data_IF_319493733629
#
_entry.id   IF_319493733629
#
_cell.length_a   1.000
_cell.length_b   1.000
_cell.length_c   1.000
_cell.angle_alpha   90.00
_cell.angle_beta   90.00
_cell.angle_gamma   90.00
#
_symmetry.space_group_name_H-M   'P 1'
#
loop_
_entity.id
_entity.type
_entity.pdbx_description
1 polymer ?
#
# COMPACT_ATOMS: atom_id res chain seq x y z
N UNK A 1 -14.34 -21.26 -9.97
CA UNK A 1 -14.28 -20.89 -8.63
C UNK A 1 -14.52 -19.39 -8.53
N UNK A 2 -14.86 -19.18 -7.29
CA UNK A 2 -15.55 -18.02 -6.62
C UNK A 2 -14.33 -17.17 -6.72
N UNK A 3 -13.81 -15.87 -6.96
CA UNK A 3 -12.08 -15.51 -6.75
C UNK A 3 -12.03 -15.40 -4.82
N UNK A 4 -10.94 -15.37 -4.47
CA UNK A 4 -10.35 -14.72 -2.98
C UNK A 4 -10.65 -13.78 -2.30
N UNK A 5 -11.58 -12.94 -3.22
CA UNK A 5 -12.22 -11.81 -1.96
C UNK A 5 -13.48 -11.32 -2.75
N UNK A 6 -14.07 -12.26 -3.33
CA UNK A 6 -15.19 -12.62 -3.91
C UNK A 6 -16.43 -11.67 -3.19
N UNK A 7 -17.10 -10.40 -3.56
CA UNK A 7 -17.95 -9.81 -2.71
C UNK A 7 -17.22 -8.67 -1.42
N UNK A 8 -16.15 -8.57 -1.32
CA UNK A 8 -15.45 -8.22 -0.44
C UNK A 8 -15.40 -6.46 -0.90
N UNK A 9 -15.72 -5.22 -0.07
CA UNK A 9 -15.36 -4.23 -0.37
C UNK A 9 -13.97 -3.69 0.05
N UNK A 10 -12.77 -3.21 -1.07
CA UNK A 10 -11.70 -2.85 -0.87
C UNK A 10 -11.48 -1.17 -1.23
N UNK A 11 -10.75 -1.35 -0.61
CA UNK A 11 -9.99 0.56 -0.50
C UNK A 11 -8.62 0.13 -1.27
N UNK A 12 -8.17 1.30 -1.40
CA UNK A 12 -6.48 1.10 -1.82
C UNK A 12 -6.38 2.63 -2.16
N UNK A 13 -5.40 2.72 -1.38
CA UNK A 13 -4.99 4.16 -1.25
C UNK A 13 -3.60 4.46 -2.22
N UNK A 14 -3.65 5.52 -2.79
CA UNK A 14 -2.21 5.37 -4.27
C UNK A 14 -2.79 4.99 -5.18
N UNK A 15 -3.98 4.25 -5.56
CA UNK A 15 -4.56 3.31 -6.14
C UNK A 15 -4.36 3.57 -8.04
N UNK A 16 -3.71 5.11 -7.97
CA UNK A 16 -4.06 5.57 -9.38
C UNK A 16 -2.68 4.88 -10.57
N UNK A 17 -1.40 4.50 -9.88
CA UNK A 17 -0.44 3.84 -10.51
C UNK A 17 0.36 3.47 -9.55
N UNK A 18 1.21 2.22 -10.14
CA UNK A 18 2.54 1.04 -10.03
C UNK A 18 1.49 0.37 -8.73
N UNK A 19 2.35 0.04 -7.60
CA UNK A 19 1.79 -0.87 -6.57
C UNK A 19 0.10 -1.04 -6.29
N UNK A 20 -0.54 0.07 -5.88
CA UNK A 20 -1.38 0.57 -6.06
C UNK A 20 -2.66 -0.09 -6.82
N UNK A 21 -2.00 0.80 -7.98
CA UNK A 21 -3.17 0.17 -9.36
C UNK A 21 -3.06 -0.91 -9.93
N UNK A 22 -1.59 -1.83 -9.80
CA UNK A 22 -1.87 -2.95 -9.89
C UNK A 22 -2.20 -4.21 -9.06
N UNK A 23 -2.55 -3.53 -7.72
CA UNK A 23 -3.43 -3.93 -6.46
C UNK A 23 -5.20 -3.96 -6.66
N UNK A 24 -5.14 -2.57 -6.88
CA UNK A 24 -6.84 -2.23 -7.37
C UNK A 24 -7.33 -3.49 -8.50
N UNK A 25 -6.33 -3.35 -9.44
CA UNK A 25 -6.73 -4.40 -10.56
C UNK A 25 -6.97 -5.93 -9.91
N UNK A 26 -6.11 -6.12 -9.20
CA UNK A 26 -5.61 -7.88 -8.88
C UNK A 26 -6.87 -7.87 -7.83
N UNK A 27 -7.44 -7.22 -7.08
CA UNK A 27 -8.69 -7.23 -6.02
C UNK A 27 -9.89 -7.32 -6.70
N UNK A 28 -9.93 -6.40 -8.04
CA UNK A 28 -11.18 -6.20 -8.63
C UNK A 28 -11.25 -7.78 -9.44
N UNK A 29 -10.41 -8.15 -9.83
CA UNK A 29 -9.73 -9.61 -10.56
C UNK A 29 -10.35 -10.95 -9.73
N UNK A 30 -10.03 -10.92 -8.67
CA UNK A 30 -10.54 -11.51 -7.22
C UNK A 30 -11.68 -11.70 -7.09
N UNK A 31 -12.60 -10.59 -7.43
CA UNK A 31 -14.12 -10.17 -7.06
C UNK A 31 -14.57 -9.02 -6.30
N UNK A 32 -13.57 -8.22 -5.91
CA UNK A 32 -13.74 -7.36 -5.20
C UNK A 32 -14.22 -6.15 -5.42
N UNK A 33 -15.60 -5.25 -4.58
CA UNK A 33 -15.57 -3.90 -5.48
C UNK A 33 -14.66 -3.07 -5.16
N UNK A 34 -13.88 -2.45 -5.48
CA UNK A 34 -12.97 -1.52 -5.20
C UNK A 34 -12.90 -0.12 -4.86
N UNK A 35 -12.91 0.52 -4.04
CA UNK A 35 -12.52 1.92 -4.04
C UNK A 35 -10.92 2.33 -4.49
N UNK A 36 -10.63 3.00 -5.50
CA UNK A 36 -9.68 3.74 -6.07
C UNK A 36 -9.62 5.07 -5.10
N UNK A 37 -8.23 5.64 -4.41
CA UNK A 37 -8.24 6.74 -3.67
C UNK A 37 -6.85 7.14 -4.10
N UNK A 38 -6.54 8.63 -4.69
CA UNK A 38 -5.49 9.44 -4.83
C UNK A 38 -6.08 10.83 -5.12
N UNK A 39 -4.75 11.66 -5.15
CA UNK A 39 -5.12 13.11 -5.29
C UNK A 39 -5.44 13.17 -6.76
N UNK A 40 -4.59 12.53 -7.58
CA UNK A 40 -4.51 12.73 -9.41
C UNK A 40 -6.27 12.32 -9.43
N UNK A 41 -6.49 13.01 -10.42
CA UNK A 41 -8.39 12.50 -10.63
C UNK A 41 -8.17 11.43 -11.99
N UNK A 42 -7.15 11.93 -12.97
CA UNK A 42 -7.17 11.38 -14.59
C UNK A 42 -6.89 9.92 -14.00
N UNK A 43 -5.57 9.56 -13.60
CA UNK A 43 -5.02 8.55 -13.51
C UNK A 43 -5.82 7.70 -12.80
N UNK A 44 -6.59 8.18 -11.40
CA UNK A 44 -7.72 7.21 -10.86
C UNK A 44 -8.91 6.70 -11.76
N UNK A 45 -9.61 7.61 -12.26
CA UNK A 45 -10.52 7.31 -13.56
C UNK A 45 -9.68 6.53 -14.27
N UNK A 46 -8.55 6.51 -14.77
CA UNK A 46 -8.11 5.84 -15.43
C UNK A 46 -8.17 4.28 -15.11
N UNK A 47 -7.54 4.03 -13.35
CA UNK A 47 -7.63 2.58 -12.88
C UNK A 47 -9.35 2.18 -13.11
N UNK A 48 -10.04 2.72 -12.66
CA UNK A 48 -11.47 2.59 -12.61
C UNK A 48 -12.24 1.82 -13.85
N UNK A 49 -11.85 2.72 -14.72
CA UNK A 49 -12.09 2.51 -15.95
C UNK A 49 -11.64 0.87 -16.68
N UNK A 50 -9.91 0.57 -16.34
CA UNK A 50 -9.63 -0.36 -16.57
C UNK A 50 -10.11 -1.51 -15.90
N UNK A 51 -10.47 -1.08 -14.48
CA UNK A 51 -11.27 -1.98 -13.80
C UNK A 51 -12.76 -2.87 -14.44
N UNK A 52 -13.67 -1.56 -14.96
CA UNK A 52 -14.90 -1.66 -15.26
C UNK A 52 -14.64 -2.23 -16.70
N UNK A 53 -13.92 -1.89 -17.36
CA UNK A 53 -13.49 -3.08 -18.90
C UNK A 53 -13.14 -3.86 -18.89
N UNK A 54 -12.53 -4.71 -17.66
CA UNK A 54 -12.41 -6.32 -17.40
C UNK A 54 -13.55 -7.13 -16.81
N UNK A 55 -15.07 -6.13 -16.54
CA UNK A 55 -15.86 -6.64 -15.66
C UNK A 55 -16.42 -6.63 -14.49
N UNK A 56 -15.07 -5.44 -13.77
CA UNK A 56 -15.10 -5.64 -12.49
C UNK A 56 -15.97 -4.40 -11.92
N UNK A 57 -16.27 -4.01 -10.40
CA UNK A 57 -16.90 -3.06 -9.93
C UNK A 57 -15.42 -1.98 -9.12
N UNK A 58 -15.78 -0.71 -9.54
CA UNK A 58 -14.55 -0.07 -8.67
C UNK A 58 -15.42 1.55 -8.77
N UNK A 59 -14.56 2.18 -8.23
CA UNK A 59 -15.21 4.04 -7.81
C UNK A 59 -14.00 4.65 -7.45
N UNK A 60 -13.72 5.91 -8.14
CA UNK A 60 -12.68 6.70 -7.83
C UNK A 60 -13.30 7.82 -7.12
N UNK A 61 -12.26 8.03 -5.66
CA UNK A 61 -12.45 9.10 -4.88
C UNK A 61 -10.69 9.90 -4.37
N UNK A 62 -11.50 11.42 -4.80
CA UNK A 62 -10.01 12.30 -5.00
C UNK A 62 -10.18 12.09 -3.41
N UNK A 63 -7.99 12.07 -3.15
CA UNK A 63 -8.16 11.72 -1.60
C UNK A 63 -6.57 12.10 -1.31
N UNK A 64 -6.00 13.42 -0.82
CA UNK A 64 -4.79 13.22 -0.53
C UNK A 64 -5.34 12.94 1.35
N UNK A 65 -4.54 11.62 1.57
CA UNK A 65 -3.88 10.90 2.85
C UNK A 65 -3.73 11.94 3.97
N UNK A 66 -2.75 13.12 3.49
CA UNK A 66 -2.54 13.88 5.02
C UNK A 66 -3.19 14.88 5.44
N UNK A 67 -4.89 14.49 4.87
CA UNK A 67 -5.62 15.51 5.21
C UNK A 67 -6.96 14.51 6.21
N UNK A 68 -6.97 14.81 7.02
CA UNK A 68 -7.66 13.85 8.00
C UNK A 68 -9.23 14.05 7.39
N UNK A 69 -9.74 15.45 7.52
CA UNK A 69 -11.38 15.30 6.87
C UNK A 69 -11.25 14.49 5.33
N UNK A 70 -10.39 14.35 4.35
CA UNK A 70 -10.31 14.20 3.28
C UNK A 70 -10.33 12.23 3.23
N UNK A 71 -9.65 11.91 4.47
CA UNK A 71 -9.84 10.34 4.91
C UNK A 71 -11.36 10.44 5.59
N UNK A 72 -11.42 11.42 6.67
CA UNK A 72 -12.90 11.03 6.81
C UNK A 72 -13.88 10.66 6.02
N UNK A 73 -13.86 11.62 4.95
CA UNK A 73 -14.97 11.63 3.85
C UNK A 73 -14.56 10.46 2.85
N UNK A 74 -13.75 10.08 2.35
CA UNK A 74 -13.02 8.96 1.99
C UNK A 74 -14.17 7.25 2.46
N UNK A 75 -13.89 7.33 3.77
CA UNK A 75 -14.10 6.17 4.79
C UNK A 75 -15.76 5.71 4.37
N UNK A 76 -16.03 7.27 5.18
CA UNK A 76 -17.72 7.31 4.98
C UNK A 76 -18.31 7.25 3.95
N UNK A 77 -17.79 7.70 2.62
CA UNK A 77 -18.68 7.60 1.16
C UNK A 77 -18.54 6.15 0.58
N UNK A 78 -16.88 5.38 1.12
CA UNK A 78 -16.91 3.73 0.82
C UNK A 78 -17.80 3.04 1.57
N UNK A 79 -18.40 2.86 2.90
CA UNK A 79 -19.25 2.40 3.33
C UNK A 79 -20.85 2.95 3.14
N UNK A 80 -20.86 3.99 2.60
CA UNK A 80 -22.25 5.04 1.84
C UNK A 80 -22.79 4.04 0.50
N UNK A 81 -21.77 4.03 -0.01
CA UNK A 81 -22.00 3.51 -1.82
C UNK A 81 -21.80 1.90 -1.59
N UNK A 82 -21.05 0.99 -0.66
CA UNK A 82 -20.75 -0.39 -0.88
C UNK A 82 -21.58 -0.84 0.30
N UNK A 83 -22.05 -0.30 1.23
CA UNK A 83 -22.34 -0.87 2.91
C UNK A 83 -21.26 -1.36 4.31
N UNK A 84 -19.75 -1.29 3.51
CA UNK A 84 -19.04 -1.86 4.37
C UNK A 84 -17.28 -1.73 3.76
N UNK A 85 -16.58 -2.28 4.72
CA UNK A 85 -15.20 -1.96 4.10
C UNK A 85 -14.64 -3.15 4.82
N UNK A 86 -14.18 -4.06 4.14
CA UNK A 86 -13.37 -5.30 4.52
C UNK A 86 -12.13 -5.27 4.33
N UNK A 87 -11.56 -5.11 3.21
CA UNK A 87 -10.07 -4.83 3.35
C UNK A 87 -9.55 -3.35 3.05
N UNK A 88 -8.71 -3.01 3.19
CA UNK A 88 -7.52 -1.61 3.51
C UNK A 88 -6.25 -1.63 2.88
N UNK A 89 -6.12 -0.99 1.84
CA UNK A 89 -4.46 -1.19 1.60
C UNK A 89 -4.15 0.41 1.40
N UNK A 90 -3.59 0.75 2.61
CA UNK A 90 -2.87 1.84 2.92
C UNK A 90 -1.53 2.00 1.84
N UNK A 91 -1.46 2.76 0.95
CA UNK A 91 -0.40 2.85 -0.18
C UNK A 91 0.06 3.65 -0.54
N UNK A 92 -0.80 5.13 -0.01
CA UNK A 92 -0.49 6.03 -0.48
C UNK A 92 0.87 6.39 -0.26
N UNK A 93 2.63 6.91 -0.61
CA UNK A 93 3.37 7.20 -0.50
C UNK A 93 3.80 8.31 -0.52
N UNK A 94 5.38 9.27 -0.21
CA UNK A 94 6.18 10.08 -1.09
C UNK A 94 7.85 9.39 -0.49
N UNK A 95 8.58 9.69 -1.63
CA UNK A 95 9.83 9.37 -1.47
C UNK A 95 10.62 9.80 -0.60
N UNK A 96 10.76 10.96 -0.57
CA UNK A 96 11.38 12.00 -0.03
C UNK A 96 12.88 12.23 -0.41
N UNK A 97 13.64 13.54 -0.06
CA UNK A 97 14.56 13.62 -0.58
C UNK A 97 16.29 12.86 -0.47
N UNK A 98 16.87 11.95 -1.51
CA UNK A 98 17.85 11.48 -1.30
C UNK A 98 19.22 12.12 -0.67
N UNK A 99 18.97 12.91 0.35
CA UNK A 99 20.58 13.60 0.95
C UNK A 99 20.69 12.87 2.36
N UNK A 100 22.30 13.08 2.58
CA UNK A 100 22.53 13.08 3.87
C UNK A 100 21.49 13.24 5.03
N UNK A 101 21.42 12.29 5.98
CA UNK A 101 20.58 12.99 7.27
C UNK A 101 20.83 14.31 7.47
N UNK A 102 21.96 14.44 7.77
CA UNK A 102 22.23 15.79 8.20
C UNK A 102 21.99 17.10 7.53
N UNK A 103 21.43 17.08 5.82
CA UNK A 103 21.04 17.45 5.04
C UNK A 103 19.63 17.85 4.38
N UNK A 104 19.07 16.81 5.31
CA UNK A 104 17.75 16.65 4.61
C UNK A 104 16.32 18.07 5.08
N UNK A 105 16.00 19.03 4.33
CA UNK A 105 15.42 19.92 5.09
C UNK A 105 14.26 19.89 5.80
N UNK A 106 14.10 20.77 6.66
CA UNK A 106 12.99 19.85 7.93
C UNK A 106 11.52 19.93 6.78
N UNK A 107 11.06 20.48 5.93
CA UNK A 107 9.89 20.37 4.88
C UNK A 107 9.63 19.05 4.20
N UNK A 108 10.60 18.65 4.11
CA UNK A 108 10.80 17.64 2.95
C UNK A 108 10.69 16.27 4.07
N UNK A 109 11.47 16.37 5.25
CA UNK A 109 11.15 15.23 6.71
C UNK A 109 9.65 15.43 7.16
N UNK A 110 9.30 16.32 7.25
CA UNK A 110 8.00 16.71 7.55
C UNK A 110 6.63 16.34 6.57
N UNK A 111 6.93 16.61 5.60
CA UNK A 111 6.12 15.64 3.92
C UNK A 111 5.64 14.51 4.09
N UNK A 112 7.41 14.15 4.24
CA UNK A 112 7.34 12.24 3.87
C UNK A 112 6.49 11.54 4.98
N UNK A 113 6.82 12.10 6.80
CA UNK A 113 6.29 11.72 7.50
C UNK A 113 4.84 11.94 7.35
N UNK A 114 4.71 12.84 7.47
CA UNK A 114 2.76 13.33 7.33
C UNK A 114 2.14 12.40 5.82
N UNK A 115 2.84 12.16 4.75
CA UNK A 115 2.64 11.50 3.76
C UNK A 115 2.46 9.65 4.33
N UNK A 116 3.73 9.66 4.17
CA UNK A 116 4.05 7.67 4.33
C UNK A 116 3.23 7.40 6.01
N UNK A 117 3.69 7.95 7.03
CA UNK A 117 3.30 7.47 8.33
C UNK A 117 1.85 7.89 8.62
N UNK A 118 2.07 9.36 8.98
CA UNK A 118 0.65 10.05 9.35
C UNK A 118 -0.31 9.60 8.40
N UNK A 119 -0.31 9.67 7.24
CA UNK A 119 -1.25 9.34 6.35
C UNK A 119 -2.16 7.87 6.65
N UNK A 120 -0.86 7.16 6.96
CA UNK A 120 -1.26 5.16 7.04
C UNK A 120 -2.19 5.21 8.72
N UNK A 121 -1.29 5.97 9.86
CA UNK A 121 -2.44 6.39 10.29
C UNK A 121 -3.76 6.51 10.40
N UNK A 122 -4.16 7.77 9.65
CA UNK A 122 -5.01 8.67 9.51
C UNK A 122 -6.16 7.39 9.17
N UNK A 123 -5.72 6.55 7.66
CA UNK A 123 -6.74 5.94 6.65
C UNK A 123 -7.07 4.34 8.26
N UNK A 124 -5.90 4.16 8.90
CA UNK A 124 -6.03 3.24 10.23
C UNK A 124 -7.31 3.44 11.00
N UNK A 125 -6.62 4.65 11.32
CA UNK A 125 -7.80 5.56 12.17
C UNK A 125 -9.23 5.32 12.49
N UNK A 126 -9.83 5.64 10.81
CA UNK A 126 -11.28 5.85 10.47
C UNK A 126 -11.75 4.49 9.95
N UNK A 127 -10.71 4.01 9.76
CA UNK A 127 -10.96 2.32 8.92
C UNK A 127 -11.69 1.13 9.93
N UNK A 128 -10.71 1.24 10.70
CA UNK A 128 -10.98 0.27 11.88
C UNK A 128 -12.38 0.20 12.57
N UNK A 129 -12.90 1.72 13.10
CA UNK A 129 -14.29 1.38 13.17
C UNK A 129 -15.64 1.23 12.79
N UNK A 130 -15.35 1.35 11.51
CA UNK A 130 -16.29 0.54 10.17
C UNK A 130 -15.77 -0.72 10.01
N UNK A 131 -14.78 -1.05 9.90
CA UNK A 131 -14.26 -2.54 10.38
C UNK A 131 -15.17 -3.16 11.53
N UNK A 132 -14.60 -2.96 12.63
CA UNK A 132 -15.56 -3.04 13.46
C UNK A 132 -17.11 -3.68 13.46
N UNK A 133 -17.78 -2.74 13.37
CA UNK A 133 -19.07 -2.67 13.04
C UNK A 133 -19.63 -3.96 12.39
N UNK A 134 -18.73 -3.89 11.23
CA UNK A 134 -19.45 -5.24 10.22
C UNK A 134 -18.44 -6.66 10.77
N UNK A 135 -17.89 -6.93 11.79
CA UNK A 135 -17.73 -8.09 12.43
C UNK A 135 -16.23 -8.27 11.87
N UNK A 136 -15.31 -7.07 11.64
CA UNK A 136 -13.98 -7.03 11.36
C UNK A 136 -13.41 -6.72 9.63
N UNK A 137 -12.43 -7.27 9.24
CA UNK A 137 -11.39 -6.77 8.40
C UNK A 137 -9.96 -6.85 8.28
N UNK A 138 -9.27 -6.66 7.55
CA UNK A 138 -8.70 -6.57 7.08
C UNK A 138 -7.68 -5.28 6.43
N UNK A 139 -6.40 -4.80 6.98
CA UNK A 139 -5.44 -4.13 7.26
C UNK A 139 -4.10 -4.19 6.03
N UNK A 140 -3.87 -4.06 5.16
CA UNK A 140 -2.69 -4.08 4.76
C UNK A 140 -1.48 -2.77 4.29
N UNK A 141 -0.64 -2.91 5.44
CA UNK A 141 -0.21 -1.06 5.02
C UNK A 141 1.18 -1.31 3.90
N UNK A 142 1.41 -0.52 3.47
CA UNK A 142 2.78 -0.50 2.45
C UNK A 142 3.80 0.18 3.44
N UNK A 143 5.11 -0.55 3.79
CA UNK A 143 6.20 -0.56 3.74
C UNK A 143 7.25 -0.89 3.17
N UNK A 144 8.06 -1.02 3.32
CA UNK A 144 9.49 -1.54 2.27
C UNK A 144 10.27 -2.51 2.91
N UNK A 145 11.79 -3.20 2.20
CA UNK A 145 12.55 -3.41 2.69
C UNK A 145 13.20 -2.61 3.70
N UNK A 146 13.39 -1.10 3.36
CA UNK A 146 13.99 -0.37 4.40
C UNK A 146 13.18 0.19 5.28
N UNK A 147 11.77 -0.48 5.52
CA UNK A 147 11.39 -0.50 6.83
C UNK A 147 12.26 -1.68 7.68
N UNK A 148 13.15 -2.15 7.61
CA UNK A 148 13.67 -3.20 8.26
C UNK A 148 15.52 -2.77 8.14
N UNK A 149 16.05 -2.12 7.75
CA UNK A 149 17.60 -2.38 7.20
C UNK A 149 17.46 -0.78 6.76
N UNK A 150 18.44 0.22 6.87
CA UNK A 150 19.29 1.13 6.34
C UNK A 150 19.83 0.93 4.54
N UNK A 151 19.80 1.39 3.74
CA UNK A 151 20.31 0.94 2.63
C UNK A 151 21.31 2.61 1.98
N UNK A 152 22.35 2.18 1.84
CA UNK A 152 22.93 3.88 0.98
C UNK A 152 21.95 3.90 -0.36
N UNK A 153 21.86 5.47 -0.07
CA UNK A 153 21.51 6.89 -1.40
C UNK A 153 20.05 6.43 -1.27
N UNK A 154 19.57 5.83 0.39
CA UNK A 154 17.77 6.17 0.19
C UNK A 154 17.51 7.19 1.32
N UNK A 155 16.49 7.79 0.88
CA UNK A 155 16.29 8.80 2.09
C UNK A 155 15.95 8.40 3.65
N UNK A 156 16.54 8.90 3.90
CA UNK A 156 16.37 9.09 5.32
C UNK A 156 14.86 8.88 6.13
N UNK A 157 14.17 9.94 5.72
CA UNK A 157 12.63 9.90 5.91
C UNK A 157 12.05 9.15 5.66
N UNK A 158 12.33 8.18 4.15
CA UNK A 158 11.83 7.29 3.89
C UNK A 158 11.65 6.15 5.13
N UNK A 159 13.19 5.72 5.40
CA UNK A 159 13.49 4.64 5.86
C UNK A 159 12.70 4.72 7.66
N UNK A 160 13.06 6.26 7.73
CA UNK A 160 12.10 6.77 9.53
C UNK A 160 10.97 6.27 9.69
N UNK A 161 10.27 6.50 8.14
CA UNK A 161 8.17 6.54 7.88
C UNK A 161 7.82 4.81 7.92
N UNK A 162 8.93 4.30 7.46
CA UNK A 162 8.54 2.92 6.98
C UNK A 162 8.76 1.76 8.10
N UNK A 163 9.82 2.22 8.86
CA UNK A 163 10.00 1.43 10.21
C UNK A 163 9.09 1.91 11.28
N UNK A 164 8.24 2.87 11.23
CA UNK A 164 7.31 3.69 11.80
C UNK A 164 6.23 2.98 11.61
N UNK A 165 5.80 2.48 10.33
CA UNK A 165 5.04 1.98 9.69
C UNK A 165 4.49 0.13 10.24
N UNK A 166 5.83 -0.24 10.39
CA UNK A 166 6.39 -1.59 10.87
C UNK A 166 5.72 -1.63 11.87
N UNK A 167 6.17 -0.45 12.97
CA UNK A 167 5.91 -0.79 14.23
C UNK A 167 4.32 -0.45 14.64
N UNK A 168 3.81 0.87 13.74
CA UNK A 168 2.06 1.14 14.18
C UNK A 168 1.22 -0.37 13.54
N UNK A 169 1.70 -1.08 12.38
CA UNK A 169 1.36 -2.39 11.98
C UNK A 169 1.29 -3.42 13.04
N UNK A 170 2.58 -3.69 13.66
CA UNK A 170 2.76 -4.11 15.30
C UNK A 170 1.45 -4.22 16.20
N UNK A 171 1.19 -2.86 16.48
CA UNK A 171 0.49 -2.25 17.52
C UNK A 171 -1.15 -2.98 17.13
N UNK A 172 -1.05 -2.07 16.16
CA UNK A 172 -2.71 -2.16 15.53
C UNK A 172 -3.13 -3.94 15.68
N UNK A 173 -2.31 -4.68 15.38
CA UNK A 173 -2.64 -5.81 15.30
C UNK A 173 -3.07 -6.73 16.23
N UNK A 174 -1.91 -6.65 17.46
CA UNK A 174 -2.20 -6.77 19.35
C UNK A 174 -3.97 -6.38 19.60
N UNK A 175 -3.95 -5.13 19.40
CA UNK A 175 -4.62 -4.52 19.76
C UNK A 175 -6.54 -4.54 19.43
N UNK A 176 -6.41 -5.54 17.98
CA UNK A 176 -7.72 -5.53 17.06
C UNK A 176 -7.91 -6.90 16.62
N UNK A 177 -6.33 -7.73 16.75
CA UNK A 177 -6.90 -9.11 16.55
C UNK A 177 -8.03 -9.58 17.06
N UNK A 178 -8.26 -9.96 18.22
CA UNK A 178 -9.27 -10.36 19.11
C UNK A 178 -10.67 -9.97 18.29
N UNK A 179 -11.04 -8.55 18.04
CA UNK A 179 -11.74 -8.57 17.64
C UNK A 179 -11.96 -8.30 15.53
N UNK A 180 -11.39 -9.40 15.36
CA UNK A 180 -11.57 -9.96 13.83
C UNK A 180 -10.82 -9.02 13.27
N UNK A 181 -9.87 -7.82 13.25
CA UNK A 181 -9.20 -6.90 11.96
C UNK A 181 -8.05 -7.77 12.35
N UNK A 182 -7.21 -8.23 11.01
CA UNK A 182 -6.27 -8.72 11.11
C UNK A 182 -5.08 -7.63 10.50
N UNK A 183 -3.79 -7.13 10.76
CA UNK A 183 -2.90 -5.57 9.89
C UNK A 183 -1.92 -6.32 9.94
N UNK A 184 -1.43 -6.18 8.51
CA UNK A 184 -0.14 -6.68 8.07
C UNK A 184 0.78 -5.76 7.30
N UNK A 185 1.40 -6.21 7.35
CA UNK A 185 2.37 -4.80 6.07
C UNK A 185 3.16 -5.89 4.80
N UNK A 186 3.07 -5.19 3.80
CA UNK A 186 3.68 -5.68 2.78
C UNK A 186 5.49 -4.95 2.94
N UNK A 187 6.66 -5.82 2.07
CA UNK A 187 7.67 -4.80 2.40
C UNK A 187 8.29 -5.16 0.92
N UNK A 188 7.75 -4.59 -0.30
CA UNK A 188 8.50 -4.99 -1.49
C UNK A 188 10.31 -4.06 -1.32
N UNK A 189 11.23 -4.88 -2.10
CA UNK A 189 12.42 -4.17 -2.60
C UNK A 189 11.85 -3.23 -3.93
N UNK A 190 13.03 -2.80 -4.69
CA UNK A 190 13.00 -1.68 -5.94
C UNK A 190 12.21 -2.69 -6.75
N UNK A 191 11.13 -1.94 -7.29
CA UNK A 191 9.75 -2.10 -7.76
C UNK A 191 9.68 -1.56 -9.13
N UNK A 192 9.31 -2.45 -10.41
CA UNK A 192 9.14 -1.55 -12.06
C UNK A 192 8.03 -0.50 -11.84
N UNK A 193 7.87 0.97 -11.48
CA UNK A 193 6.85 1.18 -11.58
C UNK A 193 7.11 2.88 -12.28
N UNK A 194 6.10 3.51 -12.48
CA UNK A 194 6.53 4.91 -13.24
C UNK A 194 7.57 5.70 -12.18
N UNK A 195 7.37 5.10 -10.80
CA UNK A 195 8.32 5.89 -9.87
C UNK A 195 9.64 5.82 -10.23
N UNK A 196 9.71 4.41 -10.60
CA UNK A 196 10.84 3.52 -10.46
C UNK A 196 11.59 3.90 -12.21
N UNK A 197 11.45 4.49 -12.78
CA UNK A 197 11.29 4.80 -14.52
C UNK A 197 11.90 7.15 -14.12
N UNK A 198 10.81 7.84 -13.39
CA UNK A 198 11.29 8.62 -12.94
C UNK A 198 12.60 8.97 -11.57
N UNK A 199 12.40 8.00 -10.91
CA UNK A 199 14.02 8.35 -9.91
C UNK A 199 15.32 7.90 -10.52
N UNK A 200 15.35 6.83 -11.66
CA UNK A 200 15.96 5.91 -11.43
C UNK A 200 16.63 6.06 -13.21
N UNK A 201 15.76 6.95 -14.12
CA UNK A 201 16.09 7.32 -15.34
C UNK A 201 15.34 6.28 -16.27
N UNK A 202 14.82 5.07 -15.94
CA UNK A 202 13.95 3.71 -16.68
C UNK A 202 14.75 3.02 -17.53
N UNK A 203 16.19 3.56 -17.44
CA UNK A 203 17.26 2.67 -18.71
C UNK A 203 17.37 1.37 -18.48
N UNK A 204 17.49 0.69 -19.82
CA UNK A 204 17.46 -1.26 -19.49
C UNK A 204 19.15 -1.17 -18.95
N UNK A 205 20.39 -0.18 -18.96
CA UNK A 205 21.26 0.20 -17.73
C UNK A 205 21.14 -0.42 -16.19
N UNK A 206 20.14 0.32 -16.41
CA UNK A 206 20.01 1.35 -15.04
C UNK A 206 18.93 -0.31 -13.95
N UNK A 207 18.32 -0.76 -15.25
CA UNK A 207 17.25 -2.10 -14.53
C UNK A 207 18.40 -2.93 -14.49
N UNK A 208 19.02 -3.79 -15.37
CA UNK A 208 20.34 -4.51 -15.31
C UNK A 208 21.18 -4.37 -14.13
N UNK A 209 21.52 -2.85 -13.65
CA UNK A 209 22.52 -3.14 -12.50
C UNK A 209 21.47 -3.29 -11.05
N UNK A 210 20.34 -2.42 -11.01
CA UNK A 210 19.68 -3.21 -10.16
C UNK A 210 19.20 -4.41 -9.85
N UNK A 211 19.02 -5.28 -11.05
CA UNK A 211 18.41 -6.62 -11.00
C UNK A 211 20.12 -7.43 -10.54
N UNK A 212 21.09 -7.11 -10.71
CA UNK A 212 22.33 -7.75 -10.39
C UNK A 212 22.60 -7.59 -8.70
N UNK A 213 21.82 -6.96 -8.17
CA UNK A 213 21.78 -6.64 -6.54
C UNK A 213 20.66 -7.19 -6.08
N UNK A 214 19.49 -7.76 -6.50
CA UNK A 214 18.98 -9.12 -6.46
C UNK A 214 18.93 -10.48 -6.69
N UNK A 215 19.19 -10.81 -5.35
CA UNK A 215 19.41 -12.74 -5.25
C UNK A 215 18.68 -13.27 -6.53
N UNK A 216 17.23 -13.02 -6.75
CA UNK A 216 16.20 -13.57 -7.92
C UNK A 216 17.22 -12.96 -9.38
N UNK A 217 17.90 -12.04 -9.41
CA UNK A 217 18.65 -11.62 -11.03
C UNK A 217 17.43 -10.87 -11.53
N UNK A 218 16.36 -10.28 -10.87
CA UNK A 218 15.69 -9.61 -11.45
C UNK A 218 15.16 -8.09 -10.59
N UNK A 219 14.52 -7.14 -10.91
CA UNK A 219 13.49 -6.17 -10.08
C UNK A 219 12.64 -6.43 -9.80
N UNK A 220 12.05 -6.37 -8.80
CA UNK A 220 10.08 -6.86 -8.74
C UNK A 220 9.44 -5.80 -9.45
N UNK A 221 8.09 -7.10 -9.53
CA UNK A 221 7.05 -6.27 -10.84
C UNK A 221 6.15 -5.79 -9.94
N UNK A 222 4.84 -4.57 -10.26
CA UNK A 222 4.12 -4.29 -9.22
C UNK A 222 3.16 -5.53 -9.04
N UNK A 223 2.74 -6.73 -9.95
CA UNK A 223 2.01 -7.83 -9.85
C UNK A 223 2.64 -8.56 -8.32
N UNK A 224 3.83 -8.53 -7.77
CA UNK A 224 4.82 -9.49 -7.11
C UNK A 224 3.80 -8.85 -5.77
N UNK A 225 4.28 -7.45 -5.47
CA UNK A 225 3.16 -6.76 -3.89
C UNK A 225 2.10 -7.18 -4.35
N UNK A 226 1.14 -6.86 -5.52
CA UNK A 226 0.09 -6.89 -5.59
C UNK A 226 -0.80 -8.44 -5.40
N UNK A 227 -0.13 -9.20 -5.45
CA UNK A 227 -0.39 -10.65 -5.26
C UNK A 227 -0.50 -11.01 -4.02
N UNK A 228 0.83 -10.84 -3.13
CA UNK A 228 1.10 -10.32 -1.79
C UNK A 228 0.03 -9.94 -0.67
N UNK A 229 -0.66 -8.79 -1.41
CA UNK A 229 -1.54 -7.84 -0.52
C UNK A 229 -2.72 -8.54 -0.88
N UNK A 230 -3.17 -9.18 -2.07
CA UNK A 230 -4.25 -9.74 -2.09
C UNK A 230 -4.45 -11.44 -1.08
N UNK A 231 -3.43 -11.96 -1.39
CA UNK A 231 -3.13 -13.39 -0.45
C UNK A 231 -3.50 -12.90 0.70
N UNK A 232 -2.97 -11.69 1.27
CA UNK A 232 -2.99 -10.99 2.87
C UNK A 232 -4.64 -11.00 3.00
N UNK A 233 -5.43 -10.60 2.46
CA UNK A 233 -6.44 -9.72 2.52
C UNK A 233 -7.50 -10.95 2.66
N UNK A 234 -7.29 -12.20 1.77
CA UNK A 234 -7.99 -12.98 2.08
C UNK A 234 -7.98 -14.24 2.97
N UNK A 235 -9.26 -14.82 3.04
CA UNK A 235 -9.00 -15.93 4.11
C UNK A 235 -8.16 -17.13 4.28
N UNK A 236 -7.38 -17.19 3.23
CA UNK A 236 -5.88 -18.23 3.37
C UNK A 236 -4.93 -17.63 4.06
N UNK A 237 -4.85 -16.57 4.59
CA UNK A 237 -4.19 -15.65 5.52
C UNK A 237 -4.48 -15.39 6.79
N UNK A 238 -5.93 -16.05 7.18
CA UNK A 238 -6.49 -15.70 8.28
C UNK A 238 -6.46 -16.21 9.79
N UNK A 239 -4.74 -16.90 9.50
CA UNK A 239 -4.18 -16.66 10.99
C UNK A 239 -2.90 -16.22 10.84
N UNK A 240 -2.26 -15.11 9.71
CA UNK A 240 -1.38 -13.74 9.59
C UNK A 240 -1.44 -12.51 10.32
N UNK A 241 -1.12 -12.15 10.99
CA UNK A 241 -1.30 -10.90 12.29
C UNK A 241 -0.36 -10.90 12.25
N UNK A 242 0.47 -9.01 12.67
CA UNK A 242 1.22 -8.26 13.05
C UNK A 242 2.67 -9.01 11.88
N UNK A 243 2.34 -9.52 10.50
CA UNK A 243 3.78 -9.81 10.14
C UNK A 243 3.91 -8.76 9.47
N UNK A 244 5.51 -8.86 8.49
CA UNK A 244 5.76 -7.86 7.71
C UNK A 244 6.52 -8.54 6.62
N UNK A 245 5.68 -9.14 5.47
CA UNK A 245 5.76 -9.57 4.66
C UNK A 245 6.70 -9.05 3.56
N UNK A 246 8.00 -9.77 3.44
CA UNK A 246 9.27 -9.41 2.49
C UNK A 246 8.76 -9.68 1.42
N UNK A 247 8.61 -8.87 0.19
CA UNK A 247 8.68 -9.49 -1.09
C UNK A 247 9.88 -9.01 -1.74
N UNK A 248 10.99 -9.77 -1.96
CA UNK A 248 12.25 -8.79 -2.17
C UNK A 248 13.01 -9.50 -2.91
N UNK A 249 12.80 -10.49 -3.55
CA UNK A 249 14.05 -11.85 -4.02
C UNK A 249 14.91 -11.88 -3.70
N UNK A 250 14.91 -11.72 -2.31
CA UNK A 250 15.89 -12.10 -1.45
C UNK A 250 16.85 -11.24 -1.02
N UNK A 251 16.97 -10.10 -1.01
CA UNK A 251 17.99 -8.98 -0.71
C UNK A 251 17.97 -8.64 0.48
N UNK A 252 16.59 -9.10 1.43
CA UNK A 252 16.87 -9.62 3.19
C UNK A 252 17.68 -10.70 3.67
N UNK A 253 18.11 -11.79 2.85
CA UNK A 253 18.12 -12.67 3.25
C UNK A 253 19.38 -13.52 3.24
N UNK A 254 20.53 -12.00 2.42
CA UNK A 254 21.84 -12.22 2.66
C UNK A 254 22.58 -11.13 2.93
#
# INVERSE_FOLDING_TARGET
MPGRLQDKVALVTGGSRGIGRATALAMAREGARVVVASRGSAEGEDTVRLITAAGGVATFMQTDVTQSTEVVALITQTVKIYGRLDCAFNNAGYEGMRVPTADIPEEDWERTIRTNLTGVWLCMKYAIPQMLKHGGGVIVNMSSVVGHVGLPGIAPALVASHHGIIGLTRQAAVEYARHGIRVNAVCPTVTRTPRFDRVHGGTPEVEARMAARNPSGRIGESADAAEAVVWLCSDAASFVVGHTLVVDGGVLAQ
#
